data_IF_796251007206
#
_entry.id   IF_796251007206
#
_cell.length_a   1.000
_cell.length_b   1.000
_cell.length_c   1.000
_cell.angle_alpha   90.00
_cell.angle_beta   90.00
_cell.angle_gamma   90.00
#
_symmetry.space_group_name_H-M   'P 1'
#
loop_
_entity.id
_entity.type
_entity.pdbx_description
1 polymer ?
#
# COMPACT_ATOMS: atom_id res chain seq x y z
N UNK A 1 -12.98 -29.78 42.10
CA UNK A 1 -14.10 -29.04 41.29
C UNK A 1 -13.44 -28.25 40.27
N UNK A 2 -13.52 -28.83 39.00
CA UNK A 2 -12.40 -27.54 38.09
C UNK A 2 -13.23 -26.68 37.50
N UNK A 3 -12.76 -25.32 37.37
CA UNK A 3 -13.52 -24.22 36.37
C UNK A 3 -12.19 -23.72 35.68
N UNK A 4 -11.76 -24.46 34.50
CA UNK A 4 -10.97 -23.98 33.52
C UNK A 4 -11.59 -22.65 32.78
N UNK A 5 -10.61 -21.56 32.77
CA UNK A 5 -11.00 -20.38 32.65
C UNK A 5 -10.55 -20.68 30.95
N UNK A 6 -11.06 -19.89 30.12
CA UNK A 6 -10.64 -19.95 28.71
C UNK A 6 -9.87 -18.22 28.63
N UNK A 7 -8.59 -18.79 28.32
CA UNK A 7 -7.82 -17.57 28.03
C UNK A 7 -8.27 -17.48 26.63
N UNK A 8 -9.11 -15.93 26.17
CA UNK A 8 -9.07 -15.68 24.83
C UNK A 8 -7.82 -15.53 24.61
N UNK A 9 -7.37 -16.34 23.24
CA UNK A 9 -6.36 -15.38 22.58
C UNK A 9 -6.79 -14.99 21.71
N UNK A 10 -6.52 -13.72 21.82
CA UNK A 10 -6.67 -12.24 20.90
C UNK A 10 -5.50 -12.63 19.92
N UNK A 11 -6.44 -13.04 18.29
CA UNK A 11 -5.14 -13.73 17.43
C UNK A 11 -4.61 -12.30 16.85
N UNK A 12 -3.39 -12.17 16.24
CA UNK A 12 -2.88 -10.60 15.67
C UNK A 12 -4.08 -10.52 14.23
N UNK A 13 -5.26 -9.68 14.48
CA UNK A 13 -5.84 -9.03 12.92
C UNK A 13 -5.61 -8.62 12.27
N UNK A 14 -4.10 -9.30 11.45
CA UNK A 14 -3.86 -8.34 10.22
C UNK A 14 -3.41 -9.68 9.51
N UNK A 15 -5.06 -10.11 8.41
CA UNK A 15 -4.62 -10.97 7.34
C UNK A 15 -3.27 -10.24 6.45
N UNK A 16 -2.71 -11.49 5.63
CA UNK A 16 -1.05 -11.18 4.92
C UNK A 16 -2.16 -9.70 3.49
N UNK A 17 -3.08 -9.96 3.56
CA UNK A 17 -3.57 -9.23 2.26
C UNK A 17 -3.53 -7.61 2.98
N UNK A 18 -3.47 -6.90 3.88
CA UNK A 18 -4.06 -5.93 4.83
C UNK A 18 -2.02 -5.27 4.59
N UNK A 19 -1.06 -5.96 4.93
CA UNK A 19 0.05 -5.72 4.39
C UNK A 19 0.87 -5.51 2.95
N UNK A 20 -0.03 -5.87 1.97
CA UNK A 20 0.13 -5.94 0.32
C UNK A 20 -0.38 -4.17 0.08
N UNK A 21 -1.97 -4.19 0.77
CA UNK A 21 -2.41 -3.02 0.13
C UNK A 21 -1.71 -1.75 0.89
N UNK A 22 -0.86 -1.79 2.26
CA UNK A 22 -0.41 -0.97 2.65
C UNK A 22 0.81 -0.41 2.19
N UNK A 23 1.55 -1.22 1.61
CA UNK A 23 2.82 -0.86 0.77
C UNK A 23 2.40 -0.47 -0.44
N UNK A 24 1.34 -0.72 -1.08
CA UNK A 24 0.66 0.08 -2.18
C UNK A 24 0.26 1.08 -2.51
N UNK A 25 -0.27 1.55 -1.26
CA UNK A 25 -0.57 2.91 -0.85
C UNK A 25 0.47 3.77 -0.37
N UNK A 26 1.64 3.63 0.19
CA UNK A 26 2.40 3.92 0.42
C UNK A 26 3.11 4.70 -0.84
N UNK A 27 3.64 3.29 -1.91
CA UNK A 27 4.07 3.48 -2.70
C UNK A 27 3.35 4.68 -4.09
N UNK A 28 2.02 4.64 -3.85
CA UNK A 28 1.47 5.38 -4.84
C UNK A 28 1.67 7.10 -4.47
N UNK A 29 1.20 7.45 -2.50
CA UNK A 29 1.52 8.17 -2.23
C UNK A 29 2.99 8.73 -2.30
N UNK A 30 4.32 8.16 -2.45
CA UNK A 30 5.20 8.81 -2.85
C UNK A 30 5.82 8.56 -4.39
N UNK A 31 4.45 8.02 -5.55
CA UNK A 31 4.95 8.71 -6.59
C UNK A 31 3.96 10.02 -6.84
N UNK A 32 2.74 9.72 -6.28
CA UNK A 32 1.83 11.07 -6.24
C UNK A 32 2.68 12.15 -5.81
N UNK A 33 3.79 12.08 -4.90
CA UNK A 33 4.82 13.95 -5.12
C UNK A 33 6.09 13.93 -5.92
N UNK A 34 6.36 12.95 -6.55
CA UNK A 34 7.58 12.97 -7.54
C UNK A 34 6.78 13.86 -8.76
N UNK A 35 8.17 15.30 -8.49
CA UNK A 35 7.93 15.98 -9.95
C UNK A 35 9.71 16.52 -10.23
N UNK A 36 10.10 15.80 -11.25
CA UNK A 36 9.33 15.05 -12.41
C UNK A 36 8.96 13.81 -12.02
N UNK A 37 8.06 13.28 -12.89
CA UNK A 37 7.91 11.51 -12.21
C UNK A 37 9.00 10.77 -13.03
N UNK A 38 9.15 10.12 -12.16
CA UNK A 38 9.87 8.58 -12.70
C UNK A 38 9.91 8.27 -13.77
N UNK A 39 10.72 8.03 -14.50
CA UNK A 39 10.60 7.13 -15.81
C UNK A 39 11.40 6.02 -15.86
N UNK A 40 11.29 4.84 -16.10
CA UNK A 40 10.05 4.03 -16.27
C UNK A 40 9.21 3.72 -14.79
N UNK A 41 8.04 3.75 -14.84
CA UNK A 41 7.46 4.13 -13.41
C UNK A 41 7.31 2.76 -12.92
N UNK A 42 6.76 1.64 -13.45
CA UNK A 42 6.72 0.22 -13.15
C UNK A 42 8.10 -0.15 -12.37
N UNK A 43 8.95 -0.22 -13.56
CA UNK A 43 10.35 -0.44 -12.41
C UNK A 43 10.78 -0.20 -11.63
N UNK A 44 10.81 1.49 -11.28
CA UNK A 44 11.15 1.72 -10.25
C UNK A 44 10.15 1.37 -9.02
N UNK A 45 8.94 1.77 -9.32
CA UNK A 45 8.24 1.02 -7.94
C UNK A 45 8.25 -0.24 -7.98
N UNK A 46 9.06 -1.30 -8.23
CA UNK A 46 9.01 -2.69 -8.04
C UNK A 46 9.99 -2.89 -7.18
N UNK A 47 11.33 -1.88 -7.73
CA UNK A 47 12.22 -1.89 -7.50
C UNK A 47 12.94 -1.33 -5.98
N UNK A 48 11.72 -0.23 -5.99
CA UNK A 48 12.07 0.90 -4.16
C UNK A 48 11.19 0.17 -3.41
N UNK A 49 10.11 -0.60 -3.73
CA UNK A 49 9.00 -1.11 -2.91
C UNK A 49 8.59 -2.68 -2.24
N UNK A 50 9.56 -3.33 -3.60
CA UNK A 50 9.60 -4.42 -3.46
C UNK A 50 8.13 -5.14 -4.11
N UNK A 51 7.69 -4.41 -4.33
CA UNK A 51 6.32 -4.83 -5.33
C UNK A 51 6.78 -6.01 -6.40
N UNK A 52 5.10 -6.59 -6.43
CA UNK A 52 5.26 -7.00 -7.56
C UNK A 52 4.87 -6.07 -8.66
N UNK A 53 4.48 -7.14 -10.20
CA UNK A 53 4.00 -6.20 -11.16
C UNK A 53 2.69 -5.62 -11.05
N UNK A 54 2.25 -6.30 -10.83
CA UNK A 54 0.14 -5.80 -10.48
C UNK A 54 0.39 -4.31 -9.01
N UNK A 55 1.04 -5.34 -8.50
CA UNK A 55 0.93 -4.19 -7.11
C UNK A 55 1.41 -3.03 -7.27
N UNK A 56 2.42 -2.83 -8.22
CA UNK A 56 3.21 -1.61 -8.83
C UNK A 56 2.26 -0.79 -10.07
N UNK A 57 1.11 -1.64 -10.69
CA UNK A 57 0.20 -1.07 -11.69
C UNK A 57 -0.48 -0.41 -11.11
N UNK A 58 -0.69 -1.45 -9.66
CA UNK A 58 -2.55 -0.42 -8.99
C UNK A 58 -1.91 0.64 -8.37
N UNK A 59 -0.40 0.63 -7.62
CA UNK A 59 0.28 1.90 -6.86
C UNK A 59 0.48 2.83 -7.71
N UNK A 60 1.05 3.05 -9.06
CA UNK A 60 0.40 3.56 -10.54
C UNK A 60 -0.76 4.58 -11.15
N UNK A 61 -1.74 3.45 -11.13
CA UNK A 61 -3.20 3.79 -10.54
C UNK A 61 -3.70 4.72 -9.75
N UNK A 62 -3.34 4.29 -8.61
CA UNK A 62 -3.60 4.90 -6.90
C UNK A 62 -3.34 6.57 -6.99
N UNK A 63 -1.24 6.32 -7.65
CA UNK A 63 -0.89 7.57 -7.01
C UNK A 63 -1.34 9.15 -8.78
N UNK A 64 -2.23 8.05 -9.53
CA UNK A 64 -2.84 9.44 -10.43
C UNK A 64 -4.07 9.87 -9.73
N UNK A 65 -4.91 8.91 -8.87
CA UNK A 65 -6.47 9.82 -8.45
C UNK A 65 -5.64 10.54 -7.27
N UNK A 66 -4.19 10.19 -6.84
CA UNK A 66 -3.91 11.39 -5.61
C UNK A 66 -3.72 12.62 -5.91
N UNK A 67 -2.74 12.27 -7.07
CA UNK A 67 -2.36 13.61 -7.86
C UNK A 67 -3.69 14.69 -8.18
N UNK A 68 -4.65 13.82 -9.11
CA UNK A 68 -6.12 14.44 -8.89
C UNK A 68 -6.99 15.24 -7.90
N UNK A 69 -7.14 14.15 -6.74
CA UNK A 69 -7.69 14.81 -5.89
C UNK A 69 -7.15 16.16 -5.04
N UNK A 70 -5.59 16.01 -4.33
CA UNK A 70 -5.00 16.62 -4.42
C UNK A 70 -5.16 18.42 -5.24
N UNK A 71 -5.46 18.44 -6.48
CA UNK A 71 -5.54 19.65 -7.45
C UNK A 71 -6.93 19.29 -7.17
N UNK A 72 -7.83 19.04 -6.57
CA UNK A 72 -9.30 19.22 -6.72
C UNK A 72 -9.69 20.40 -5.77
N UNK A 73 -8.75 19.89 -4.48
CA UNK A 73 -8.71 20.71 -3.52
C UNK A 73 -7.80 21.69 -2.92
N UNK A 74 -6.70 22.37 -3.92
CA UNK A 74 -5.75 23.09 -4.11
C UNK A 74 -6.74 24.61 -4.22
#
# INVERSE_FOLDING_TARGET
MSRATPTRAVAPLTPPEHQHSAVVECAAMWLSEQNPTPRPIIPELRRRFDLSAIEAIEAAALAQRYRVLRGAFA
#
